data_IF_683647042767
#
_entry.id   IF_683647042767
#
_cell.length_a   1.000
_cell.length_b   1.000
_cell.length_c   1.000
_cell.angle_alpha   90.00
_cell.angle_beta   90.00
_cell.angle_gamma   90.00
#
_symmetry.space_group_name_H-M   'P 1'
#
loop_
_entity.id
_entity.type
_entity.pdbx_description
1 polymer ?
#
# COMPACT_ATOMS: atom_id res chain seq x y z
N UNK A 1 73.14 38.27 -73.15
CA UNK A 1 72.44 37.30 -74.07
C UNK A 1 73.52 37.73 -75.04
N UNK A 2 74.67 36.34 -75.84
CA UNK A 2 74.83 36.75 -76.72
C UNK A 2 74.56 35.62 -78.33
N UNK A 3 73.58 36.37 -78.98
CA UNK A 3 73.35 35.26 -80.22
C UNK A 3 74.36 34.96 -81.17
N UNK A 4 74.55 33.20 -81.37
CA UNK A 4 75.38 33.10 -81.86
C UNK A 4 75.44 32.47 -83.53
N UNK A 5 74.01 31.90 -84.07
CA UNK A 5 73.50 32.34 -85.14
C UNK A 5 72.43 32.22 -84.95
N UNK A 6 71.79 31.94 -86.22
CA UNK A 6 70.17 32.17 -86.67
C UNK A 6 70.16 31.44 -88.15
N UNK A 7 69.20 29.94 -88.31
CA UNK A 7 69.09 29.25 -89.36
C UNK A 7 67.26 29.92 -89.68
N UNK A 8 67.47 29.64 -90.87
CA UNK A 8 66.16 30.44 -91.07
C UNK A 8 65.60 29.86 -92.36
N UNK A 9 64.63 28.81 -92.35
CA UNK A 9 63.45 28.14 -93.47
C UNK A 9 62.18 28.82 -93.66
N UNK A 10 61.91 28.69 -94.95
CA UNK A 10 60.59 29.51 -95.27
C UNK A 10 60.37 30.39 -94.55
N UNK A 11 61.25 31.31 -93.99
CA UNK A 11 60.65 32.59 -93.50
C UNK A 11 60.80 34.00 -93.82
N UNK A 12 59.71 34.18 -94.21
CA UNK A 12 59.47 35.68 -95.37
C UNK A 12 60.60 35.68 -96.66
N UNK A 13 61.17 36.57 -96.88
CA UNK A 13 62.21 36.27 -98.37
C UNK A 13 63.36 35.10 -98.46
N UNK A 14 63.29 34.23 -96.94
CA UNK A 14 64.53 33.11 -97.13
C UNK A 14 63.96 31.78 -96.80
N UNK A 15 63.96 31.33 -97.46
CA UNK A 15 64.09 29.93 -98.19
C UNK A 15 64.46 28.72 -97.08
N UNK A 16 66.07 28.84 -97.42
CA UNK A 16 67.02 27.96 -96.51
C UNK A 16 68.31 29.04 -96.43
N UNK A 17 68.51 29.72 -95.06
CA UNK A 17 69.57 30.48 -94.82
C UNK A 17 70.38 30.26 -93.58
N UNK A 18 71.66 30.10 -93.17
CA UNK A 18 71.94 30.32 -92.14
C UNK A 18 73.00 31.69 -92.08
N UNK A 19 72.49 32.30 -90.84
CA UNK A 19 73.68 33.47 -90.37
C UNK A 19 74.66 32.57 -89.41
N UNK A 20 75.74 33.17 -89.06
CA UNK A 20 76.48 33.22 -87.96
C UNK A 20 76.79 34.26 -87.51
N UNK A 21 76.75 34.78 -86.02
CA UNK A 21 77.52 35.87 -85.59
C UNK A 21 78.74 35.98 -84.92
N UNK A 22 79.60 36.81 -85.21
CA UNK A 22 80.73 36.90 -84.33
C UNK A 22 80.69 37.91 -83.46
N UNK A 23 81.34 38.00 -81.97
CA UNK A 23 81.13 38.43 -80.78
C UNK A 23 81.72 39.68 -81.25
N UNK A 24 80.99 40.93 -80.66
CA UNK A 24 81.35 42.67 -81.15
C UNK A 24 80.19 42.76 -81.92
N UNK A 25 80.54 43.86 -83.02
CA UNK A 25 79.74 44.47 -84.03
C UNK A 25 79.49 44.04 -85.23
N UNK A 26 78.42 43.08 -85.72
CA UNK A 26 77.88 42.73 -86.56
C UNK A 26 77.49 43.73 -87.78
N UNK A 27 77.46 43.28 -89.02
CA UNK A 27 76.74 44.31 -89.85
C UNK A 27 76.56 43.72 -90.68
N UNK A 28 75.45 43.61 -91.16
CA UNK A 28 74.12 43.19 -92.05
C UNK A 28 73.94 43.66 -93.50
N UNK A 29 74.83 43.41 -94.16
CA UNK A 29 74.61 44.39 -95.38
C UNK A 29 74.09 43.77 -96.37
N UNK A 30 73.91 44.56 -98.00
CA UNK A 30 72.69 44.10 -98.92
C UNK A 30 71.91 44.76 -99.43
N UNK A 31 71.29 44.63 -100.43
CA UNK A 31 70.56 45.29 -101.03
C UNK A 31 68.85 45.86 -100.69
N UNK A 32 67.86 46.96 -100.47
CA UNK A 32 67.04 47.09 -99.87
C UNK A 32 66.05 45.72 -100.61
N UNK A 33 64.97 45.62 -99.45
CA UNK A 33 64.42 44.41 -100.00
C UNK A 33 65.05 42.71 -99.88
N UNK A 34 66.35 42.87 -99.68
CA UNK A 34 67.12 41.44 -99.34
C UNK A 34 66.58 40.49 -98.16
N UNK A 35 65.89 40.83 -97.81
CA UNK A 35 65.90 40.23 -96.36
C UNK A 35 66.44 40.41 -94.87
N UNK A 36 67.34 42.09 -94.76
CA UNK A 36 68.25 42.36 -93.86
C UNK A 36 67.20 42.59 -92.50
N UNK A 37 66.38 42.62 -92.57
CA UNK A 37 64.89 43.07 -91.36
C UNK A 37 64.86 41.95 -91.02
N UNK A 38 64.87 40.82 -92.08
CA UNK A 38 63.75 39.53 -91.42
C UNK A 38 64.76 38.83 -90.87
N UNK A 39 66.26 39.06 -90.29
CA UNK A 39 67.19 38.42 -90.19
C UNK A 39 66.23 38.54 -88.26
N UNK A 40 66.75 40.10 -87.77
CA UNK A 40 66.51 40.78 -87.15
C UNK A 40 64.79 40.59 -86.23
N UNK A 41 64.20 40.24 -86.98
CA UNK A 41 62.27 39.63 -86.90
C UNK A 41 62.44 38.18 -86.85
N UNK A 42 62.97 37.85 -87.48
CA UNK A 42 63.18 36.40 -86.82
C UNK A 42 63.77 36.17 -85.36
N UNK A 43 64.96 36.89 -84.94
CA UNK A 43 65.26 36.67 -83.54
C UNK A 43 64.26 37.02 -82.61
N UNK A 44 63.69 38.17 -83.10
CA UNK A 44 62.21 38.70 -82.06
C UNK A 44 61.55 38.15 -82.12
N UNK A 45 60.84 37.15 -83.22
CA UNK A 45 59.92 36.34 -82.86
C UNK A 45 60.02 34.86 -82.20
N UNK A 46 61.58 34.80 -82.23
CA UNK A 46 61.61 33.23 -81.50
C UNK A 46 62.27 33.87 -80.17
N UNK A 47 62.97 34.71 -79.90
CA UNK A 47 63.43 34.93 -78.23
C UNK A 47 62.72 35.70 -77.54
N UNK A 48 61.99 37.04 -78.10
CA UNK A 48 61.07 37.73 -77.48
C UNK A 48 59.53 37.57 -77.98
N UNK A 49 59.28 36.80 -78.76
CA UNK A 49 57.70 36.47 -78.94
C UNK A 49 57.17 37.63 -79.47
N UNK A 50 58.17 38.34 -80.32
CA UNK A 50 57.65 39.94 -80.79
C UNK A 50 57.39 39.40 -82.21
N UNK A 51 56.34 39.94 -82.96
CA UNK A 51 56.02 39.85 -84.25
C UNK A 51 55.60 41.10 -85.15
N UNK A 52 56.02 42.06 -84.55
CA UNK A 52 55.06 43.22 -85.17
C UNK A 52 53.60 43.43 -85.26
N UNK A 53 53.30 44.32 -86.09
CA UNK A 53 52.27 44.09 -86.58
C UNK A 53 51.77 43.13 -87.69
N UNK A 54 52.72 41.96 -88.14
CA UNK A 54 52.21 41.19 -88.93
C UNK A 54 51.50 39.83 -88.27
N UNK A 55 50.68 39.19 -89.58
CA UNK A 55 50.43 37.70 -88.92
C UNK A 55 51.12 37.05 -89.67
N UNK A 56 50.38 35.51 -88.67
CA UNK A 56 51.20 34.39 -88.63
C UNK A 56 51.77 34.50 -90.15
N UNK A 57 50.35 34.02 -90.65
CA UNK A 57 50.96 34.33 -92.53
C UNK A 57 51.75 34.95 -93.17
N UNK A 58 52.13 36.10 -92.73
CA UNK A 58 53.12 37.28 -93.72
C UNK A 58 54.54 37.11 -93.19
N UNK A 59 54.60 35.93 -92.20
CA UNK A 59 55.75 35.38 -91.84
C UNK A 59 56.35 34.32 -92.48
N UNK A 60 55.34 33.52 -93.23
CA UNK A 60 55.70 32.02 -94.11
C UNK A 60 56.28 32.81 -95.31
N UNK A 61 56.84 32.41 -96.40
CA UNK A 61 57.35 32.57 -97.73
C UNK A 61 56.44 32.03 -98.80
N UNK A 62 55.67 32.81 -99.47
CA UNK A 62 54.80 32.12 -100.48
C UNK A 62 55.40 31.27 -101.07
N UNK A 63 53.93 30.27 -101.08
CA UNK A 63 54.35 28.65 -101.52
C UNK A 63 54.61 27.95 -100.77
N UNK A 64 54.54 28.32 -99.28
CA UNK A 64 55.48 26.88 -98.13
C UNK A 64 54.14 26.89 -97.43
N UNK A 65 54.12 25.70 -96.63
CA UNK A 65 53.06 25.48 -95.55
C UNK A 65 53.13 25.97 -94.04
N UNK A 66 54.67 26.30 -93.96
CA UNK A 66 55.04 26.57 -92.80
C UNK A 66 56.63 27.48 -92.63
N UNK A 67 56.45 28.11 -91.88
CA UNK A 67 57.69 28.77 -91.34
C UNK A 67 58.88 28.18 -90.40
N UNK A 68 59.87 28.46 -90.05
CA UNK A 68 60.93 27.90 -88.84
C UNK A 68 61.97 28.68 -88.92
N UNK A 69 62.06 28.98 -88.14
CA UNK A 69 63.42 29.82 -87.17
C UNK A 69 63.77 29.02 -86.55
N UNK A 70 65.47 28.95 -86.10
CA UNK A 70 66.36 28.42 -84.92
C UNK A 70 67.36 29.32 -84.81
N UNK A 71 67.56 29.72 -83.60
CA UNK A 71 68.66 30.94 -82.94
C UNK A 71 69.07 30.36 -82.12
N UNK A 72 70.22 30.31 -81.98
CA UNK A 72 71.55 29.97 -80.96
C UNK A 72 72.17 30.46 -80.60
N UNK A 73 72.27 30.67 -78.49
CA UNK A 73 72.18 32.01 -77.73
C UNK A 73 72.92 31.42 -77.03
N UNK A 74 73.81 32.17 -76.32
CA UNK A 74 74.67 31.89 -75.04
C UNK A 74 73.78 32.48 -74.07
N UNK A 75 73.36 31.89 -72.33
CA UNK A 75 72.26 32.02 -71.57
C UNK A 75 73.23 33.08 -71.02
N UNK A 76 72.41 34.47 -70.59
CA UNK A 76 72.96 35.25 -68.91
C UNK A 76 72.51 34.34 -67.68
N UNK A 77 72.07 33.39 -67.71
CA UNK A 77 71.62 33.02 -66.20
C UNK A 77 73.06 31.85 -65.91
N UNK A 78 73.19 30.76 -66.78
CA UNK A 78 74.58 30.06 -66.76
C UNK A 78 75.40 29.59 -67.15
N UNK A 79 75.50 30.69 -68.70
CA UNK A 79 76.78 30.73 -69.57
C UNK A 79 76.41 29.94 -70.03
N UNK A 80 75.66 28.83 -70.61
CA UNK A 80 75.06 27.82 -71.28
C UNK A 80 74.82 28.22 -72.96
N UNK A 81 75.31 27.39 -73.65
CA UNK A 81 74.71 27.60 -75.32
C UNK A 81 73.02 26.95 -75.37
N UNK A 82 72.34 27.27 -75.68
CA UNK A 82 71.01 27.13 -76.37
C UNK A 82 70.65 27.61 -77.46
N UNK A 83 69.67 26.33 -78.14
CA UNK A 83 68.87 26.19 -79.53
C UNK A 83 68.14 26.29 -79.18
N UNK A 84 67.11 27.58 -79.53
CA UNK A 84 65.60 28.25 -79.79
C UNK A 84 65.11 27.71 -81.38
N UNK A 85 64.48 26.85 -81.60
CA UNK A 85 63.57 26.92 -82.59
C UNK A 85 61.97 26.94 -82.47
N UNK A 86 61.34 27.61 -83.29
CA UNK A 86 60.17 28.44 -83.32
C UNK A 86 59.93 28.22 -85.01
N UNK A 87 58.43 27.19 -84.85
CA UNK A 87 57.89 26.80 -85.76
C UNK A 87 56.12 27.02 -86.17
N UNK A 88 56.17 28.14 -87.42
CA UNK A 88 54.84 28.34 -87.05
C UNK A 88 53.56 27.64 -87.06
N UNK A 89 53.99 25.99 -87.59
CA UNK A 89 52.98 24.72 -87.06
C UNK A 89 53.08 24.14 -85.95
N UNK A 90 54.44 23.96 -85.08
CA UNK A 90 54.91 22.99 -84.60
C UNK A 90 55.24 23.74 -82.98
N UNK A 91 54.99 25.26 -82.94
CA UNK A 91 55.52 25.98 -81.66
C UNK A 91 56.67 25.58 -81.46
N UNK A 92 57.21 25.99 -80.20
CA UNK A 92 58.59 26.03 -79.72
C UNK A 92 59.41 24.37 -79.43
N UNK A 93 60.66 24.82 -79.49
CA UNK A 93 61.17 23.58 -79.24
C UNK A 93 62.97 23.88 -78.77
N UNK A 94 63.12 23.41 -77.91
CA UNK A 94 64.19 23.94 -77.53
C UNK A 94 65.65 22.86 -76.84
N UNK A 95 66.71 23.21 -77.23
CA UNK A 95 67.51 21.83 -76.99
C UNK A 95 68.86 22.64 -76.04
N UNK A 96 69.36 21.71 -75.51
CA UNK A 96 70.71 22.04 -74.90
C UNK A 96 71.69 21.33 -75.92
N UNK A 97 72.72 22.29 -76.52
CA UNK A 97 73.72 21.11 -77.77
C UNK A 97 74.42 20.86 -77.00
N UNK A 98 74.76 21.00 -75.78
CA UNK A 98 76.11 20.21 -74.89
C UNK A 98 75.30 19.51 -74.25
N UNK A 99 74.56 19.07 -73.44
CA UNK A 99 73.41 18.13 -72.82
C UNK A 99 73.20 16.84 -74.16
N UNK A 100 72.75 17.50 -75.31
CA UNK A 100 72.30 16.87 -76.27
C UNK A 100 70.98 16.30 -75.58
N UNK A 101 69.93 17.13 -75.15
CA UNK A 101 68.78 16.99 -74.58
C UNK A 101 67.56 18.43 -75.22
N UNK A 102 66.61 17.65 -75.42
CA UNK A 102 65.56 18.45 -75.74
C UNK A 102 65.02 18.56 -74.07
N UNK A 103 64.75 20.50 -73.94
CA UNK A 103 63.92 20.65 -72.75
C UNK A 103 62.13 20.56 -73.21
N UNK A 104 61.59 19.49 -71.83
CA UNK A 104 60.39 19.23 -71.81
C UNK A 104 59.49 20.45 -72.26
N UNK A 105 59.32 21.81 -72.44
CA UNK A 105 58.79 23.15 -72.48
C UNK A 105 58.04 22.60 -73.51
N UNK A 106 56.75 22.53 -73.24
CA UNK A 106 55.76 23.32 -74.83
C UNK A 106 54.58 24.36 -74.46
N UNK A 107 54.32 24.51 -72.75
CA UNK A 107 53.48 25.37 -72.78
C UNK A 107 54.36 26.87 -72.92
N UNK A 108 53.72 28.01 -73.90
CA UNK A 108 54.08 29.44 -74.10
C UNK A 108 54.03 29.94 -72.71
N UNK A 109 53.52 30.13 -72.43
CA UNK A 109 52.83 31.20 -71.23
C UNK A 109 53.57 31.08 -69.87
N UNK A 110 53.75 29.40 -69.58
CA UNK A 110 53.59 28.82 -68.31
C UNK A 110 55.25 28.39 -68.62
N UNK A 111 55.66 27.97 -69.81
CA UNK A 111 57.26 27.60 -69.25
C UNK A 111 58.39 27.84 -70.35
N UNK A 112 58.11 28.38 -71.27
CA UNK A 112 58.77 28.70 -72.35
C UNK A 112 58.68 30.14 -72.17
N UNK A 113 57.98 31.30 -71.85
CA UNK A 113 58.47 32.70 -71.69
C UNK A 113 59.06 33.04 -70.32
N UNK A 114 58.57 32.34 -69.16
CA UNK A 114 59.21 32.22 -67.99
C UNK A 114 60.92 31.73 -68.07
N UNK A 115 61.02 30.79 -69.10
CA UNK A 115 62.01 30.02 -69.16
C UNK A 115 63.48 31.07 -70.03
N UNK A 116 62.57 31.78 -71.00
CA UNK A 116 63.19 32.70 -71.89
C UNK A 116 63.66 33.78 -70.86
N UNK A 117 62.99 34.63 -70.41
CA UNK A 117 63.24 35.66 -69.51
C UNK A 117 64.15 35.22 -68.63
N UNK A 118 64.35 34.08 -67.74
CA UNK A 118 65.31 33.54 -67.33
C UNK A 118 66.98 33.60 -67.50
N UNK A 119 66.89 33.00 -68.92
CA UNK A 119 67.95 32.79 -69.49
C UNK A 119 68.36 33.55 -70.58
N UNK A 120 67.64 34.96 -70.75
CA UNK A 120 68.11 36.21 -71.40
C UNK A 120 68.39 37.15 -70.14
N UNK A 121 68.11 36.88 -68.80
CA UNK A 121 68.70 37.44 -67.47
C UNK A 121 68.15 38.68 -67.35
N UNK A 122 66.27 38.66 -67.91
CA UNK A 122 65.40 39.83 -67.17
C UNK A 122 64.11 39.37 -66.22
N UNK A 123 63.74 40.03 -65.29
CA UNK A 123 62.53 39.58 -64.54
C UNK A 123 61.52 38.99 -64.78
N UNK A 124 61.10 37.93 -63.77
CA UNK A 124 59.82 37.07 -64.61
C UNK A 124 58.78 37.92 -64.81
N UNK A 125 58.51 39.27 -64.18
CA UNK A 125 57.30 40.67 -64.57
C UNK A 125 57.75 41.27 -65.60
N UNK A 126 58.91 41.06 -66.84
CA UNK A 126 59.21 41.58 -67.69
C UNK A 126 58.60 41.13 -68.99
N UNK A 127 57.74 42.01 -69.60
CA UNK A 127 57.00 42.09 -70.81
C UNK A 127 57.95 41.99 -72.04
N UNK A 128 58.69 40.73 -72.14
CA UNK A 128 59.85 40.36 -73.43
C UNK A 128 59.69 41.33 -74.98
N UNK A 129 58.07 41.48 -75.27
CA UNK A 129 57.98 41.79 -76.40
C UNK A 129 58.07 43.54 -76.51
N UNK A 130 57.78 43.68 -75.31
CA UNK A 130 57.97 45.11 -75.01
C UNK A 130 59.38 45.73 -75.29
N UNK A 131 60.31 44.42 -74.61
CA UNK A 131 61.48 44.66 -74.03
C UNK A 131 62.19 44.94 -75.25
N UNK A 132 62.07 43.61 -76.45
CA UNK A 132 62.49 43.93 -77.80
C UNK A 132 62.55 45.45 -78.52
N UNK A 133 61.27 45.66 -78.53
CA UNK A 133 60.72 46.67 -79.34
C UNK A 133 61.22 48.04 -78.55
N UNK A 134 61.33 48.19 -77.33
CA UNK A 134 61.86 49.63 -77.00
C UNK A 134 63.26 49.27 -76.41
N UNK A 135 64.14 48.53 -76.31
CA UNK A 135 65.23 48.38 -76.24
C UNK A 135 66.31 47.80 -76.61
N UNK A 136 65.84 46.15 -77.63
CA UNK A 136 67.15 45.62 -77.96
C UNK A 136 66.62 45.57 -79.39
N UNK A 137 65.50 45.39 -80.60
CA UNK A 137 65.60 45.92 -81.36
C UNK A 137 64.76 47.03 -82.12
N UNK A 138 65.34 47.70 -82.10
CA UNK A 138 64.92 49.37 -82.04
C UNK A 138 64.38 49.41 -84.00
N UNK A 139 63.39 49.56 -83.87
CA UNK A 139 63.00 49.70 -85.23
C UNK A 139 63.18 51.00 -86.03
N UNK A 140 63.86 51.08 -87.63
CA UNK A 140 64.68 52.28 -88.21
C UNK A 140 63.66 53.00 -87.83
N UNK A 141 64.19 54.12 -87.39
CA UNK A 141 63.77 55.49 -87.65
C UNK A 141 62.66 55.87 -85.91
N UNK A 142 62.94 54.98 -85.27
CA UNK A 142 61.84 54.64 -83.87
C UNK A 142 62.92 54.97 -82.55
N UNK A 143 63.92 55.28 -82.76
CA UNK A 143 64.92 55.48 -81.08
C UNK A 143 64.83 57.28 -80.67
N UNK A 144 64.71 57.66 -81.26
CA UNK A 144 64.03 58.94 -80.61
C UNK A 144 62.34 59.15 -80.79
N UNK A 145 61.68 58.32 -80.91
CA UNK A 145 60.30 58.35 -80.50
C UNK A 145 59.77 58.51 -78.92
N UNK A 146 60.44 58.05 -78.08
CA UNK A 146 60.44 57.47 -77.11
C UNK A 146 60.53 58.62 -76.01
N UNK A 147 61.76 58.99 -76.66
CA UNK A 147 62.05 60.79 -76.67
C UNK A 147 61.26 61.81 -76.78
N UNK A 148 60.28 61.93 -77.90
CA UNK A 148 59.79 63.07 -78.64
C UNK A 148 58.38 62.70 -77.74
N UNK A 149 58.00 61.79 -77.08
CA UNK A 149 57.08 61.44 -76.00
C UNK A 149 56.56 62.70 -74.86
N UNK A 150 55.55 62.72 -74.74
CA UNK A 150 55.08 63.82 -73.47
C UNK A 150 55.71 63.22 -71.63
N UNK A 151 56.09 64.24 -71.37
CA UNK A 151 56.79 63.84 -69.79
C UNK A 151 56.00 62.79 -69.28
N UNK A 152 54.85 61.98 -69.42
CA UNK A 152 53.91 61.32 -68.82
C UNK A 152 53.90 60.08 -69.08
N UNK A 153 54.12 59.55 -70.47
CA UNK A 153 54.11 58.32 -71.27
C UNK A 153 55.82 58.18 -71.13
N UNK A 154 56.34 59.10 -71.29
CA UNK A 154 57.81 58.98 -70.76
C UNK A 154 58.19 58.52 -69.97
N UNK A 155 57.85 58.74 -68.61
CA UNK A 155 57.67 58.77 -67.23
C UNK A 155 57.39 57.08 -67.27
N UNK A 156 56.12 56.58 -67.68
CA UNK A 156 55.95 55.44 -67.50
C UNK A 156 56.60 54.34 -68.60
N UNK A 157 57.43 54.77 -69.52
CA UNK A 157 58.00 54.00 -70.46
C UNK A 157 59.26 53.95 -69.43
N UNK A 158 60.10 54.94 -68.85
CA UNK A 158 61.24 55.14 -68.19
C UNK A 158 61.40 54.00 -66.96
N UNK A 159 60.09 54.32 -65.87
CA UNK A 159 59.70 54.12 -64.79
C UNK A 159 60.03 52.54 -64.67
N UNK A 160 59.28 51.77 -66.27
CA UNK A 160 59.21 50.45 -66.29
C UNK A 160 61.07 49.89 -66.55
N UNK A 161 61.55 50.40 -67.55
CA UNK A 161 63.18 50.52 -67.92
C UNK A 161 63.73 50.43 -66.64
N UNK A 162 63.56 51.45 -65.62
CA UNK A 162 64.49 51.35 -65.03
C UNK A 162 64.24 51.02 -63.23
N UNK A 163 63.03 50.39 -63.41
CA UNK A 163 62.40 49.12 -62.47
C UNK A 163 62.00 49.97 -61.34
N UNK A 164 61.47 51.51 -61.25
CA UNK A 164 60.91 52.38 -60.36
C UNK A 164 59.76 52.08 -59.42
N UNK A 165 59.06 51.61 -60.54
CA UNK A 165 57.40 51.25 -60.21
C UNK A 165 57.60 49.50 -59.23
N UNK A 166 58.49 49.03 -58.75
CA UNK A 166 58.33 47.99 -57.97
C UNK A 166 59.17 48.57 -56.55
N UNK A 167 59.94 49.39 -56.44
CA UNK A 167 59.58 50.49 -55.30
C UNK A 167 58.58 50.98 -54.98
N UNK A 168 57.71 51.66 -55.79
CA UNK A 168 56.54 52.15 -55.07
C UNK A 168 55.70 51.35 -54.68
N UNK A 169 55.12 50.05 -55.23
CA UNK A 169 54.72 49.07 -55.04
C UNK A 169 55.34 48.84 -53.36
N UNK A 170 56.85 48.26 -53.26
CA UNK A 170 57.12 48.22 -51.88
C UNK A 170 56.40 49.03 -50.70
N UNK A 171 57.15 50.38 -51.11
CA UNK A 171 56.49 51.17 -50.20
C UNK A 171 54.63 51.49 -49.46
N UNK A 172 54.23 51.22 -50.83
CA UNK A 172 52.74 51.11 -50.56
C UNK A 172 52.29 49.47 -49.96
N UNK A 173 52.71 48.92 -49.61
CA UNK A 173 52.93 47.56 -49.09
C UNK A 173 53.27 48.23 -47.85
N UNK A 174 54.19 48.38 -47.42
CA UNK A 174 55.19 48.44 -46.34
C UNK A 174 54.34 49.61 -44.77
N UNK A 175 53.47 50.73 -45.90
CA UNK A 175 52.42 51.51 -44.83
C UNK A 175 51.38 50.91 -44.74
N UNK A 176 51.12 50.14 -45.46
CA UNK A 176 49.61 49.49 -45.04
C UNK A 176 49.75 48.21 -43.27
N UNK A 177 51.19 47.89 -43.68
CA UNK A 177 51.44 47.32 -43.01
C UNK A 177 51.79 47.69 -41.51
N UNK A 178 52.77 49.27 -41.59
CA UNK A 178 52.50 50.18 -40.78
C UNK A 178 51.03 50.44 -39.92
N UNK A 179 50.23 50.50 -40.73
CA UNK A 179 48.99 50.63 -40.18
C UNK A 179 48.60 49.83 -39.54
N UNK A 180 48.39 48.65 -40.14
CA UNK A 180 47.96 47.64 -38.70
C UNK A 180 48.87 47.51 -37.49
N UNK A 181 50.08 47.84 -37.37
CA UNK A 181 50.91 47.55 -36.48
C UNK A 181 50.67 48.84 -35.42
N UNK A 182 49.89 49.71 -35.58
CA UNK A 182 49.23 50.84 -35.21
C UNK A 182 48.11 50.84 -34.64
N UNK A 183 47.13 49.99 -35.19
CA UNK A 183 45.59 49.75 -34.98
C UNK A 183 46.09 48.66 -34.04
N UNK A 184 46.62 47.35 -34.20
CA UNK A 184 46.70 46.70 -32.70
C UNK A 184 47.51 47.24 -31.24
N UNK A 185 48.91 48.43 -31.77
CA UNK A 185 48.52 48.90 -30.24
C UNK A 185 48.42 49.23 -30.22
N UNK A 186 46.86 50.19 -30.48
CA UNK A 186 46.12 50.92 -29.20
C UNK A 186 44.98 50.41 -29.34
N UNK A 187 44.85 49.17 -29.57
CA UNK A 187 43.32 48.03 -29.32
C UNK A 187 43.89 47.06 -28.02
N UNK A 188 45.52 47.49 -27.86
CA UNK A 188 45.89 46.17 -27.14
C UNK A 188 46.33 47.34 -25.55
N UNK A 189 46.36 48.60 -25.68
CA UNK A 189 46.54 50.15 -25.02
C UNK A 189 45.11 49.94 -24.36
N UNK A 190 43.86 50.09 -25.26
CA UNK A 190 42.43 50.14 -24.58
C UNK A 190 41.88 48.92 -23.92
N UNK A 191 42.50 47.92 -23.97
CA UNK A 191 42.27 46.91 -22.89
C UNK A 191 43.24 46.59 -21.92
N UNK A 192 44.52 46.98 -21.92
CA UNK A 192 45.06 47.57 -21.00
C UNK A 192 44.43 48.67 -19.81
N UNK A 193 43.92 49.57 -20.62
CA UNK A 193 43.02 50.59 -19.68
C UNK A 193 41.86 50.24 -19.38
N UNK A 194 41.43 49.26 -19.47
CA UNK A 194 40.01 48.24 -19.03
C UNK A 194 39.94 47.66 -18.03
N UNK A 195 41.09 46.74 -18.27
CA UNK A 195 41.98 46.00 -16.85
C UNK A 195 42.38 46.85 -15.96
N UNK A 196 42.92 47.66 -16.32
CA UNK A 196 43.12 49.12 -14.79
C UNK A 196 41.98 49.26 -14.37
N UNK A 197 41.10 50.07 -15.08
CA UNK A 197 40.02 50.37 -14.67
C UNK A 197 38.65 49.29 -13.35
N UNK A 198 39.10 47.68 -13.88
CA UNK A 198 38.49 47.00 -13.31
C UNK A 198 38.98 46.85 -12.03
N UNK A 199 40.39 46.93 -11.93
CA UNK A 199 41.29 46.45 -10.82
C UNK A 199 41.37 47.34 -9.77
N UNK A 200 41.06 49.24 -10.06
CA UNK A 200 40.67 49.64 -9.05
C UNK A 200 39.99 49.28 -8.40
N UNK A 201 38.74 48.74 -8.12
CA UNK A 201 37.96 47.89 -7.05
C UNK A 201 38.85 46.51 -6.47
N UNK A 202 39.46 46.33 -6.86
CA UNK A 202 39.90 44.80 -6.43
C UNK A 202 40.64 45.08 -5.13
N UNK A 203 41.16 46.22 -4.31
CA UNK A 203 41.47 46.04 -3.32
C UNK A 203 40.45 46.36 -1.90
N UNK A 204 39.33 46.99 -2.35
CA UNK A 204 38.41 47.26 -1.33
C UNK A 204 37.51 45.89 -1.88
N UNK A 205 37.29 45.28 -3.00
CA UNK A 205 36.44 43.94 -2.72
C UNK A 205 37.33 42.69 -1.61
N UNK A 206 38.51 42.97 -1.62
CA UNK A 206 39.51 41.96 -0.94
C UNK A 206 39.28 41.88 0.10
N UNK A 207 39.63 43.49 0.59
CA UNK A 207 39.41 43.85 1.86
C UNK A 207 37.88 43.68 2.32
N UNK A 208 37.47 43.92 1.66
CA UNK A 208 35.44 43.70 1.97
C UNK A 208 35.14 41.98 2.58
N UNK A 209 35.86 41.27 1.27
CA UNK A 209 35.86 39.64 1.12
C UNK A 209 36.37 39.15 2.82
N UNK A 210 37.24 40.05 3.12
CA UNK A 210 38.33 39.38 4.03
C UNK A 210 37.34 39.58 5.22
N UNK A 211 36.80 40.91 5.33
CA UNK A 211 35.88 41.21 6.70
C UNK A 211 34.79 40.31 6.78
N UNK A 212 34.51 40.30 5.51
CA UNK A 212 32.82 39.10 5.86
C UNK A 212 33.53 37.44 6.07
N UNK A 213 34.54 37.17 5.72
CA UNK A 213 35.21 36.39 6.27
C UNK A 213 35.20 35.67 7.98
N UNK A 214 36.25 37.26 8.28
CA UNK A 214 36.02 37.81 9.54
C UNK A 214 34.92 37.14 10.28
N UNK A 215 33.89 38.03 9.75
CA UNK A 215 32.65 38.32 10.40
C UNK A 215 32.03 36.78 10.67
N UNK A 216 31.87 36.29 9.33
CA UNK A 216 31.74 34.56 9.68
C UNK A 216 32.30 33.41 10.05
N UNK A 217 33.23 33.75 10.56
CA UNK A 217 34.01 33.22 11.39
C UNK A 217 33.39 33.12 12.94
N UNK A 218 33.28 34.73 12.96
CA UNK A 218 32.78 34.94 15.01
C UNK A 218 31.17 34.49 14.69
N UNK A 219 30.66 34.79 14.12
CA UNK A 219 29.23 33.69 13.64
C UNK A 219 29.00 32.56 14.11
N UNK A 220 30.58 31.92 13.40
CA UNK A 220 30.14 30.22 13.17
C UNK A 220 30.88 29.62 15.12
N UNK A 221 31.65 30.46 15.34
CA UNK A 221 32.42 30.52 16.69
C UNK A 221 31.13 30.69 17.84
N UNK A 222 30.26 31.67 17.87
CA UNK A 222 29.19 32.16 18.67
C UNK A 222 28.02 30.76 18.29
N UNK A 223 27.33 30.09 16.84
CA UNK A 223 26.71 29.14 16.82
C UNK A 223 27.18 28.02 17.92
N UNK A 224 28.65 28.22 17.38
CA UNK A 224 28.85 26.58 18.11
C UNK A 224 28.49 26.87 19.82
N UNK A 225 28.76 28.20 20.44
CA UNK A 225 28.78 28.43 22.14
C UNK A 225 27.33 28.20 22.09
N UNK A 226 26.34 28.86 21.28
CA UNK A 226 25.19 28.72 21.57
C UNK A 226 24.46 27.49 21.65
N UNK A 227 25.12 26.47 20.84
CA UNK A 227 24.49 24.86 20.28
C UNK A 227 24.99 24.07 21.61
N UNK A 228 26.38 24.41 22.62
CA UNK A 228 26.58 23.84 23.32
C UNK A 228 25.95 24.23 24.89
N UNK A 229 25.22 25.68 24.80
CA UNK A 229 24.22 26.09 25.78
C UNK A 229 22.86 25.27 25.41
N UNK A 230 22.34 25.31 24.52
CA UNK A 230 21.15 24.82 24.34
C UNK A 230 21.05 23.07 24.72
N UNK A 231 22.27 22.36 24.18
CA UNK A 231 22.74 20.89 24.65
C UNK A 231 22.00 20.67 26.23
N UNK A 232 22.80 21.89 27.25
CA UNK A 232 23.25 21.75 28.35
C UNK A 232 21.77 22.10 29.15
N UNK A 233 21.29 22.72 28.54
CA UNK A 233 19.71 23.64 28.92
C UNK A 233 19.30 22.42 28.98
N UNK A 234 18.97 21.83 27.60
CA UNK A 234 17.85 20.52 27.08
C UNK A 234 18.17 19.45 28.45
N UNK A 235 19.45 19.15 28.40
CA UNK A 235 19.93 17.97 29.57
C UNK A 235 19.12 18.28 30.67
N UNK A 236 19.33 19.67 31.54
CA UNK A 236 19.06 20.06 32.59
C UNK A 236 17.50 19.96 32.24
N UNK A 237 16.58 20.50 31.54
CA UNK A 237 15.02 20.00 31.48
C UNK A 237 14.50 18.75 31.50
N UNK A 238 15.35 17.52 30.70
CA UNK A 238 15.48 16.49 30.96
C UNK A 238 15.26 15.67 31.97
N UNK A 239 16.37 16.03 32.88
CA UNK A 239 16.55 16.03 34.42
C UNK A 239 15.33 16.45 34.94
N UNK A 240 14.99 17.60 35.32
CA UNK A 240 14.28 18.45 35.42
C UNK A 240 12.59 17.52 35.17
N UNK A 241 12.58 17.18 33.59
CA UNK A 241 11.03 16.71 34.01
C UNK A 241 11.28 14.77 34.27
N UNK A 242 12.57 14.28 34.23
CA UNK A 242 12.35 13.14 35.13
C UNK A 242 11.94 13.02 36.61
N UNK A 243 12.86 13.90 36.94
CA UNK A 243 12.64 13.68 38.22
C UNK A 243 11.28 15.10 38.95
N UNK A 244 10.37 15.35 38.26
CA UNK A 244 8.97 15.55 38.18
C UNK A 244 7.96 14.24 38.00
N UNK A 245 8.61 13.37 36.88
CA UNK A 245 7.87 12.25 36.63
C UNK A 245 8.14 11.35 37.86
N UNK A 246 9.06 11.30 38.77
CA UNK A 246 9.47 10.66 39.55
C UNK A 246 8.83 10.83 41.03
N UNK A 247 8.41 12.13 41.15
CA UNK A 247 7.64 12.71 42.55
C UNK A 247 6.36 12.26 41.96
N UNK A 248 5.81 12.56 41.00
CA UNK A 248 4.23 12.09 40.45
C UNK A 248 4.02 10.80 40.63
N UNK A 249 4.96 9.89 40.53
CA UNK A 249 4.59 7.95 40.45
C UNK A 249 5.21 8.05 42.27
N UNK A 250 5.76 8.82 42.55
CA UNK A 250 5.31 8.78 44.88
C UNK A 250 4.85 9.25 45.03
N UNK A 251 4.29 9.93 44.88
CA UNK A 251 2.89 10.89 45.09
C UNK A 251 1.25 9.86 45.02
N UNK A 252 1.40 9.56 43.40
CA UNK A 252 0.32 7.92 43.63
C UNK A 252 0.94 7.03 44.30
N UNK A 253 2.28 6.44 44.48
CA UNK A 253 2.19 5.30 45.36
C UNK A 253 1.86 5.49 46.91
N UNK A 254 1.77 6.98 47.19
CA UNK A 254 1.95 7.18 48.24
C UNK A 254 0.03 7.47 48.65
N UNK A 255 -0.48 7.97 47.86
CA UNK A 255 -2.02 7.88 47.88
C UNK A 255 -2.73 6.97 47.64
N UNK A 256 -2.03 5.53 46.76
CA UNK A 256 -2.35 3.47 47.40
C UNK A 256 -2.16 3.56 48.59
N UNK A 257 -0.66 4.02 49.29
CA UNK A 257 -0.89 3.52 50.66
C UNK A 257 -1.37 4.06 51.41
N UNK A 258 -1.77 5.32 51.12
CA UNK A 258 -3.10 6.04 52.29
C UNK A 258 -4.17 5.02 52.01
N UNK A 259 -4.95 5.09 50.99
CA UNK A 259 -6.24 4.08 51.02
C UNK A 259 -6.00 3.02 51.62
N UNK A 260 -4.90 2.30 51.14
CA UNK A 260 -4.68 1.27 51.97
C UNK A 260 -4.71 0.79 53.35
N UNK A 261 -3.76 1.84 54.09
CA UNK A 261 -4.15 2.34 55.75
C UNK A 261 -5.43 2.47 56.42
N UNK A 262 -6.11 3.51 55.18
CA UNK A 262 -7.44 3.87 55.50
C UNK A 262 -8.47 2.79 55.71
N UNK A 263 -8.31 1.76 54.57
CA UNK A 263 -9.50 0.30 54.62
C UNK A 263 -9.20 -0.63 55.27
N UNK A 264 -7.86 -0.74 55.82
CA UNK A 264 -6.92 -1.43 56.82
C UNK A 264 -7.58 -0.91 58.56
N UNK A 265 -7.50 0.38 58.34
CA UNK A 265 -7.94 1.26 59.88
C UNK A 265 -9.55 0.51 59.99
N UNK A 266 -10.25 0.89 59.12
CA UNK A 266 -12.06 0.41 58.74
C UNK A 266 -12.07 -0.93 59.12
N UNK A 267 -11.40 -1.80 58.53
CA UNK A 267 -11.40 -3.23 58.74
C UNK A 267 -11.46 -3.65 60.06
N UNK A 268 -10.18 -3.17 61.09
CA UNK A 268 -9.79 -3.17 62.03
C UNK A 268 -10.52 -3.13 63.01
N UNK A 269 -11.18 -1.76 62.82
CA UNK A 269 -12.32 -1.30 63.70
C UNK A 269 -13.67 -2.17 63.44
N UNK A 270 -13.69 -2.87 62.40
CA UNK A 270 -15.40 -3.52 62.10
C UNK A 270 -14.64 -5.20 63.06
N UNK A 271 -13.65 -5.11 62.82
CA UNK A 271 -12.94 -6.55 63.51
C UNK A 271 -13.08 -6.41 64.64
N UNK A 272 -13.25 -5.51 65.14
CA UNK A 272 -13.04 -5.05 67.03
C UNK A 272 -14.58 -5.22 67.60
N UNK A 273 -15.15 -4.49 66.62
CA UNK A 273 -17.06 -4.19 66.79
C UNK A 273 -17.43 -5.71 66.68
N UNK A 274 -17.10 -6.59 65.94
CA UNK A 274 -17.61 -8.06 65.67
C UNK A 274 -17.02 -8.53 66.90
N UNK A 275 -15.57 -8.59 67.80
CA UNK A 275 -15.03 -9.19 68.55
C UNK A 275 -15.73 -9.00 69.84
N UNK A 276 -16.04 -7.88 69.68
CA UNK A 276 -17.05 -7.19 71.23
C UNK A 276 -18.88 -8.19 70.94
N UNK A 277 -18.76 -8.18 70.08
CA UNK A 277 -20.67 -8.28 69.79
C UNK A 277 -20.08 -10.16 70.20
N UNK A 278 -19.54 -10.58 69.54
CA UNK A 278 -19.33 -12.27 69.92
C UNK A 278 -18.82 -12.41 71.25
N UNK A 279 -18.13 -11.57 72.36
CA UNK A 279 -18.03 -11.42 73.60
C UNK A 279 -19.17 -11.49 74.03
N UNK A 280 -19.93 -9.79 73.96
CA UNK A 280 -21.81 -10.18 74.59
C UNK A 280 -22.34 -11.19 73.88
N UNK A 281 -21.88 -11.84 72.68
CA UNK A 281 -23.05 -13.03 72.60
C UNK A 281 -22.33 -14.54 73.45
N UNK A 282 -21.04 -14.58 74.21
CA UNK A 282 -20.48 -15.76 74.34
C UNK A 282 -21.20 -15.58 76.23
N UNK A 283 -20.99 -14.25 76.97
CA UNK A 283 -20.99 -13.80 77.97
C UNK A 283 -23.04 -14.38 78.04
N UNK A 284 -23.94 -14.00 76.99
CA UNK A 284 -25.02 -13.94 76.82
C UNK A 284 -25.16 -15.76 77.06
N UNK A 285 -24.39 -16.50 76.40
CA UNK A 285 -24.73 -17.56 76.41
C UNK A 285 -24.20 -18.65 77.94
N UNK A 286 -22.90 -18.11 78.35
CA UNK A 286 -22.69 -18.22 79.88
C UNK A 286 -23.64 -18.20 80.89
N UNK A 287 -24.31 -16.56 80.79
CA UNK A 287 -25.41 -16.54 81.62
C UNK A 287 -26.77 -17.22 81.58
N UNK A 288 -27.29 -17.65 80.33
CA UNK A 288 -27.94 -18.48 80.45
C UNK A 288 -27.45 -19.86 80.11
N UNK A 289 -26.59 -20.22 80.42
CA UNK A 289 -25.91 -21.56 80.35
C UNK A 289 -26.96 -22.51 81.04
N UNK A 290 -26.43 -21.82 82.61
CA UNK A 290 -26.98 -22.94 83.57
C UNK A 290 -28.66 -23.26 83.69
N UNK A 291 -29.72 -21.92 83.18
CA UNK A 291 -31.02 -21.89 83.07
C UNK A 291 -31.07 -22.90 81.63
N UNK A 292 -30.47 -23.21 80.39
CA UNK A 292 -30.89 -24.02 79.40
C UNK A 292 -30.23 -25.48 79.98
N UNK A 293 -29.08 -25.64 80.84
CA UNK A 293 -29.10 -26.94 81.59
C UNK A 293 -30.03 -27.49 82.36
N UNK A 294 -30.97 -26.67 83.20
CA UNK A 294 -31.96 -26.44 84.23
C UNK A 294 -33.03 -27.26 83.59
N UNK A 295 -33.31 -26.53 81.75
CA UNK A 295 -34.70 -26.67 81.10
C UNK A 295 -34.45 -28.18 80.64
N UNK A 296 -33.12 -28.44 79.64
CA UNK A 296 -32.68 -29.81 79.52
C UNK A 296 -33.01 -30.63 80.58
N UNK A 297 -32.44 -30.73 81.46
CA UNK A 297 -32.90 -31.76 82.48
C UNK A 297 -34.49 -31.69 83.12
N UNK A 298 -34.97 -30.71 83.00
CA UNK A 298 -36.74 -30.53 83.32
C UNK A 298 -37.86 -31.12 82.10
N UNK A 299 -36.91 -31.10 80.72
CA UNK A 299 -37.11 -32.01 79.90
C UNK A 299 -36.98 -33.15 79.97
N UNK A 300 -36.13 -33.87 80.09
CA UNK A 300 -35.56 -35.20 80.47
C UNK A 300 -36.42 -35.67 81.61
N UNK A 301 -36.45 -34.81 82.49
CA UNK A 301 -37.51 -35.28 83.72
C UNK A 301 -38.98 -35.31 82.89
N UNK A 302 -39.32 -34.38 82.88
CA UNK A 302 -40.35 -34.34 82.36
C UNK A 302 -41.07 -35.84 80.98
N UNK A 303 -40.12 -36.14 80.13
CA UNK A 303 -40.37 -36.80 78.96
C UNK A 303 -40.10 -38.16 79.96
N UNK A 304 -39.43 -38.81 81.12
CA UNK A 304 -39.37 -39.94 82.06
C UNK A 304 -41.23 -39.77 82.94
N UNK A 305 -41.25 -38.35 83.42
CA UNK A 305 -42.90 -38.58 83.48
C UNK A 305 -44.09 -39.08 82.36
N UNK A 306 -43.68 -38.51 81.02
CA UNK A 306 -44.94 -39.01 80.23
C UNK A 306 -44.74 -40.47 79.92
N UNK A 307 -43.54 -40.78 80.01
CA UNK A 307 -43.51 -42.32 79.96
C UNK A 307 -43.68 -43.17 80.89
N UNK A 308 -44.00 -42.59 82.13
CA UNK A 308 -44.58 -43.35 83.12
C UNK A 308 -46.06 -42.79 83.30
N UNK A 309 -46.25 -41.88 82.95
CA UNK A 309 -48.30 -42.15 82.53
C UNK A 309 -48.72 -42.60 81.55
N UNK A 310 -48.02 -42.86 80.41
CA UNK A 310 -48.53 -43.66 79.37
C UNK A 310 -48.36 -45.17 80.03
N UNK A 311 -47.50 -45.75 80.65
CA UNK A 311 -47.05 -47.01 81.54
C UNK A 311 -48.65 -46.96 82.42
N UNK A 312 -48.32 -45.96 83.06
CA UNK A 312 -49.97 -46.20 84.02
C UNK A 312 -51.37 -46.08 83.40
N UNK A 313 -51.77 -45.24 82.67
CA UNK A 313 -52.75 -45.16 81.10
C UNK A 313 -53.32 -46.68 80.90
N UNK A 314 -51.57 -47.37 80.19
CA UNK A 314 -52.24 -49.26 79.82
C UNK A 314 -51.94 -50.18 81.36
N UNK A 315 -51.85 -49.81 81.98
CA UNK A 315 -51.79 -50.45 83.33
C UNK A 315 -53.46 -49.79 83.84
N UNK A 316 -53.64 -49.28 84.07
CA UNK A 316 -55.11 -48.75 84.32
C UNK A 316 -56.16 -49.23 83.42
N UNK A 317 -56.16 -49.57 81.88
CA UNK A 317 -56.72 -50.01 80.60
C UNK A 317 -57.08 -51.58 80.98
N UNK A 318 -55.15 -52.25 81.40
CA UNK A 318 -55.73 -53.67 81.63
C UNK A 318 -56.54 -54.29 82.84
N UNK A 319 -56.40 -53.00 83.73
CA UNK A 319 -57.38 -53.43 85.04
C UNK A 319 -58.46 -53.41 84.62
N UNK A 320 -59.42 -52.16 83.76
CA UNK A 320 -60.63 -52.01 83.73
C UNK A 320 -61.11 -53.58 82.25
N UNK A 321 -60.14 -53.69 81.70
CA UNK A 321 -60.61 -54.99 80.85
C UNK A 321 -60.64 -55.94 81.90
N UNK A 322 -59.33 -55.95 82.43
CA UNK A 322 -59.82 -57.60 83.81
C UNK A 322 -61.29 -57.19 84.47
N UNK A 323 -61.48 -56.34 84.74
CA UNK A 323 -62.70 -56.22 85.90
C UNK A 323 -63.44 -55.61 84.67
N UNK A 324 -63.79 -55.57 83.76
CA UNK A 324 -64.94 -55.52 83.07
C UNK A 324 -65.09 -57.25 82.56
N UNK A 325 -64.18 -57.81 81.88
CA UNK A 325 -64.19 -59.42 82.14
C UNK A 325 -64.98 -60.23 82.91
N UNK A 326 -64.27 -59.87 84.68
CA UNK A 326 -64.92 -60.17 85.97
C UNK A 326 -66.01 -60.20 85.87
N UNK A 327 -66.51 -59.12 85.76
CA UNK A 327 -68.19 -58.66 85.35
C UNK A 327 -68.63 -59.72 84.76
N UNK A 328 -68.60 -59.99 83.44
CA UNK A 328 -68.98 -61.15 82.62
C UNK A 328 -69.65 -61.84 82.83
N UNK A 329 -67.84 -62.78 83.74
CA UNK A 329 -67.80 -63.83 83.93
C UNK A 329 -68.99 -64.09 85.30
N UNK A 330 -69.27 -62.98 86.10
CA UNK A 330 -69.83 -62.95 87.25
C UNK A 330 -71.38 -63.26 86.93
N UNK A 331 -71.51 -62.42 85.73
CA UNK A 331 -73.16 -62.41 85.27
C UNK A 331 -73.27 -63.75 84.53
N UNK A 332 -72.34 -64.18 83.72
CA UNK A 332 -72.66 -65.32 83.22
C UNK A 332 -73.10 -66.98 84.38
N UNK A 333 -71.79 -66.34 85.37
CA UNK A 333 -72.02 -67.14 86.40
C UNK A 333 -73.69 -67.39 87.38
N UNK A 334 -74.28 -66.61 87.31
CA UNK A 334 -75.25 -65.60 88.14
C UNK A 334 -76.74 -66.23 87.24
N UNK A 335 -76.20 -66.20 85.85
CA UNK A 335 -77.05 -67.00 84.63
C UNK A 335 -77.30 -68.46 84.31
N UNK A 336 -76.08 -69.26 84.92
CA UNK A 336 -75.54 -70.24 84.87
C UNK A 336 -76.82 -70.74 86.42
N UNK A 337 -76.42 -70.31 87.48
CA UNK A 337 -77.16 -70.50 88.74
C UNK A 337 -78.70 -70.06 88.83
N UNK A 338 -79.12 -69.54 87.95
CA UNK A 338 -80.62 -69.10 87.85
C UNK A 338 -81.08 -70.05 86.87
N UNK A 339 -80.28 -70.35 85.83
CA UNK A 339 -80.66 -71.45 84.74
C UNK A 339 -80.70 -73.00 85.77
N UNK A 340 -79.75 -73.56 86.59
CA UNK A 340 -79.82 -74.47 87.47
C UNK A 340 -80.45 -74.36 88.93
N UNK A 341 -81.11 -73.33 89.12
CA UNK A 341 -82.38 -73.52 89.96
C UNK A 341 -83.74 -73.51 89.27
N UNK A 342 -83.94 -73.17 88.12
CA UNK A 342 -84.65 -73.34 86.98
C UNK A 342 -84.85 -74.78 86.62
N UNK A 343 -83.80 -75.46 86.33
CA UNK A 343 -83.59 -77.07 86.31
C UNK A 343 -84.00 -77.86 87.46
N UNK A 344 -83.62 -77.14 88.63
CA UNK A 344 -84.09 -78.10 89.87
C UNK A 344 -85.40 -77.71 90.33
N UNK A 345 -85.98 -77.01 89.90
CA UNK A 345 -87.80 -76.69 90.00
C UNK A 345 -88.35 -77.60 88.90
N UNK A 346 -87.71 -77.33 87.68
CA UNK A 346 -88.43 -78.63 86.63
C UNK A 346 -88.27 -79.92 86.99
N UNK A 347 -87.06 -80.00 87.62
CA UNK A 347 -87.12 -81.75 88.13
C UNK A 347 -87.96 -81.71 89.04
N UNK A 348 -88.06 -81.31 90.16
CA UNK A 348 -88.93 -80.71 91.12
C UNK A 348 -90.64 -81.27 90.76
N UNK A 349 -90.44 -80.59 89.48
CA UNK A 349 -92.18 -80.37 88.83
C UNK A 349 -92.13 -81.78 87.57
N UNK A 350 -91.11 -82.96 87.45
CA UNK A 350 -91.13 -83.78 86.46
C UNK A 350 -91.27 -85.26 87.77
N UNK A 351 -90.53 -85.10 88.89
CA UNK A 351 -90.86 -85.95 90.02
C UNK A 351 -92.50 -85.95 90.22
N UNK A 352 -92.81 -84.90 90.42
CA UNK A 352 -94.53 -84.57 90.91
C UNK A 352 -95.40 -85.49 89.91
N UNK A 353 -94.71 -84.58 88.19
CA UNK A 353 -95.81 -85.41 87.55
C UNK A 353 -95.59 -87.19 87.02
N UNK A 354 -94.13 -87.65 87.77
CA UNK A 354 -93.80 -88.83 87.16
C UNK A 354 -95.03 -89.90 87.83
N UNK A 355 -95.86 -89.97 88.70
CA UNK A 355 -97.11 -90.84 89.20
C UNK A 355 -98.35 -90.30 88.10
N UNK A 356 -98.48 -89.20 87.99
CA UNK A 356 -99.57 -88.96 86.74
C UNK A 356 -99.38 -89.53 85.29
N UNK A 357 -98.24 -90.72 85.18
CA UNK A 357 -98.00 -91.24 84.20
C UNK A 357 -98.65 -92.74 84.19
N UNK A 358 -99.28 -93.48 85.09
CA UNK A 358 -99.83 -94.31 84.87
C UNK A 358 -101.68 -94.80 84.53
N UNK A 359 -101.80 -93.32 85.71
CA UNK A 359 -102.96 -93.21 85.79
C UNK A 359 -104.22 -92.80 84.76
N UNK A 360 -103.65 -92.75 83.72
CA UNK A 360 -104.70 -91.84 82.61
C UNK A 360 -104.79 -93.11 81.50
N UNK A 361 -103.62 -93.34 80.89
CA UNK A 361 -103.39 -93.55 79.18
C UNK A 361 -104.24 -95.10 79.61
N UNK A 362 -104.04 -96.29 80.84
CA UNK A 362 -104.53 -97.07 80.21
C UNK A 362 -106.39 -97.44 81.08
N UNK A 363 -106.52 -96.31 81.64
CA UNK A 363 -108.05 -95.75 82.15
C UNK A 363 -109.06 -95.31 81.32
N UNK A 364 -108.26 -94.54 80.69
CA UNK A 364 -109.68 -94.23 79.42
C UNK A 364 -109.21 -94.79 78.21
N UNK A 365 -108.12 -95.24 77.72
CA UNK A 365 -108.39 -96.65 76.56
C UNK A 365 -109.50 -97.97 77.18
N UNK A 366 -110.16 -97.87 78.66
CA UNK A 366 -111.30 -98.66 78.47
C UNK A 366 -112.57 -97.82 78.46
N UNK A 367 -112.35 -96.71 78.95
CA UNK A 367 -114.12 -95.78 78.81
C UNK A 367 -114.04 -94.84 77.83
N UNK A 368 -112.72 -95.69 76.75
CA UNK A 368 -113.37 -95.04 75.22
C UNK A 368 -114.01 -96.15 74.33
N UNK A 369 -113.50 -97.22 74.78
CA UNK A 369 -114.43 -98.18 74.12
C UNK A 369 -115.94 -98.57 75.57
N UNK A 370 -116.18 -98.20 76.06
CA UNK A 370 -117.50 -98.40 77.07
C UNK A 370 -118.33 -97.00 76.18
N UNK A 371 -117.65 -96.00 76.23
CA UNK A 371 -118.80 -94.63 75.74
C UNK A 371 -118.75 -94.64 74.44
N UNK A 372 -117.55 -95.59 73.70
CA UNK A 372 -118.75 -95.71 72.22
C UNK A 372 -119.91 -96.71 71.90
N UNK A 373 -119.74 -97.69 73.25
CA UNK A 373 -121.43 -98.33 73.42
C UNK A 373 -122.20 -97.35 74.28
N UNK A 374 -121.92 -96.18 75.20
CA UNK A 374 -122.56 -95.68 75.97
C UNK A 374 -123.57 -94.88 74.56
N UNK A 375 -122.64 -93.95 74.03
CA UNK A 375 -122.83 -93.09 72.55
C UNK A 375 -123.68 -94.02 71.97
N UNK A 376 -123.76 -95.50 71.63
CA UNK A 376 -124.88 -96.19 71.20
C UNK A 376 -126.04 -96.40 71.99
N UNK A 377 -125.91 -96.25 73.10
CA UNK A 377 -127.16 -96.75 74.11
C UNK A 377 -127.76 -94.87 74.20
N UNK A 378 -127.15 -94.26 74.41
CA UNK A 378 -127.89 -92.76 74.47
C UNK A 378 -128.47 -92.30 73.30
N UNK A 379 -128.12 -93.10 71.66
CA UNK A 379 -128.91 -92.56 70.64
C UNK A 379 -130.09 -93.41 70.27
N UNK A 380 -130.09 -94.05 71.21
CA UNK A 380 -131.18 -95.35 71.36
C UNK A 380 -132.27 -94.58 72.75
N UNK A 381 -131.45 -93.73 73.62
CA UNK A 381 -132.55 -92.98 74.67
C UNK A 381 -132.85 -91.77 73.74
N UNK A 382 -132.27 -91.24 73.22
CA UNK A 382 -132.84 -90.40 72.00
C UNK A 382 -133.98 -90.64 71.13
N UNK A 383 -134.11 -92.05 71.08
CA UNK A 383 -135.31 -92.11 70.60
C UNK A 383 -136.47 -92.66 71.85
N UNK A 384 -136.24 -92.74 72.95
CA UNK A 384 -137.04 -92.89 74.26
C UNK A 384 -137.15 -91.83 74.76
N UNK A 385 -136.86 -90.59 74.70
CA UNK A 385 -137.02 -88.98 74.70
C UNK A 385 -138.07 -88.80 73.68
N UNK A 386 -137.79 -88.95 72.71
CA UNK A 386 -138.59 -88.27 71.49
C UNK A 386 -140.28 -89.06 71.87
N UNK A 387 -140.14 -90.26 72.83
CA UNK A 387 -141.32 -91.04 73.79
C UNK A 387 -141.77 -90.07 74.43
N UNK A 388 -140.81 -89.39 75.18
CA UNK A 388 -141.25 -88.70 76.34
C UNK A 388 -142.05 -87.06 75.75
N UNK A 389 -141.58 -86.66 74.70
CA UNK A 389 -142.34 -85.94 74.49
C UNK A 389 -143.40 -86.04 73.76
N UNK A 390 -143.82 -87.33 73.80
CA UNK A 390 -145.42 -87.26 73.95
C UNK A 390 -146.41 -87.81 74.81
N UNK A 391 -145.70 -87.31 76.09
CA UNK A 391 -145.72 -88.45 76.92
C UNK A 391 -146.61 -86.94 78.01
N UNK A 392 -145.74 -85.62 77.95
CA UNK A 392 -146.14 -84.63 78.81
C UNK A 392 -146.62 -83.62 77.50
N UNK A 393 -147.09 -83.76 76.82
CA UNK A 393 -148.08 -83.62 76.12
C UNK A 393 -149.01 -84.46 76.37
N UNK A 394 -149.41 -85.05 77.40
CA UNK A 394 -150.29 -85.60 78.08
C UNK A 394 -150.32 -84.94 79.43
N UNK A 395 -149.33 -84.31 79.60
CA UNK A 395 -149.81 -82.93 80.74
C UNK A 395 -149.62 -81.92 80.71
N UNK A 396 -149.71 -81.40 79.57
CA UNK A 396 -150.90 -79.97 79.01
C UNK A 396 -151.99 -80.72 79.00
N UNK A 397 -152.53 -81.91 79.80
CA UNK A 397 -153.82 -82.36 79.96
C UNK A 397 -153.61 -82.75 81.63
N UNK A 398 -152.92 -82.14 81.96
CA UNK A 398 -152.87 -82.41 83.86
C UNK A 398 -153.21 -81.45 84.56
N UNK A 399 -152.64 -80.31 83.99
CA UNK A 399 -152.92 -78.99 84.91
C UNK A 399 -153.76 -77.70 83.99
N UNK A 400 -154.61 -77.98 82.87
CA UNK A 400 -155.46 -77.83 82.96
C UNK A 400 -156.30 -78.11 83.85
N UNK A 401 -155.70 -79.22 84.59
CA UNK A 401 -156.75 -80.06 85.44
C UNK A 401 -156.14 -79.51 87.32
N UNK A 402 -155.75 -78.23 87.31
CA UNK A 402 -155.67 -77.35 88.59
C UNK A 402 -155.96 -76.22 87.70
N UNK A 403 -156.76 -75.64 86.78
CA UNK A 403 -157.41 -74.81 87.05
C UNK A 403 -158.18 -74.25 87.81
N UNK A 404 -158.47 -75.34 88.90
CA UNK A 404 -159.29 -75.89 90.46
C UNK A 404 -158.18 -75.97 91.46
N UNK A 405 -156.77 -74.94 91.41
CA UNK A 405 -156.66 -73.98 92.46
C UNK A 405 -156.45 -72.48 92.91
N UNK A 406 -157.77 -71.88 92.53
CA UNK A 406 -158.12 -71.46 93.65
C UNK A 406 -157.16 -70.15 93.71
N UNK A 407 -157.52 -68.61 92.92
CA UNK A 407 -158.79 -68.14 92.12
C UNK A 407 -159.97 -68.34 93.50
N UNK A 408 -159.44 -69.35 95.01
CA UNK A 408 -160.45 -69.60 95.55
C UNK A 408 -159.72 -69.69 96.86
N UNK A 409 -158.24 -68.99 97.13
CA UNK A 409 -158.17 -68.25 98.17
C UNK A 409 -157.67 -67.42 98.05
N UNK A 410 -157.57 -66.21 97.41
CA UNK A 410 -159.00 -65.14 97.49
C UNK A 410 -159.52 -65.07 99.16
N UNK A 411 -159.38 -63.65 99.31
CA UNK A 411 -160.02 -63.43 100.75
C UNK A 411 -158.86 -63.94 101.32
N UNK A 412 -158.78 -63.46 102.39
CA UNK A 412 -157.66 -63.78 103.65
C UNK A 412 -156.76 -62.10 104.59
N UNK A 413 -157.21 -61.12 103.55
CA UNK A 413 -157.71 -60.01 104.25
C UNK A 413 -157.63 -60.76 106.10
N UNK A 414 -156.90 -61.40 106.82
CA UNK A 414 -156.96 -61.80 107.64
C UNK A 414 -155.33 -62.66 108.05
N UNK A 415 -154.32 -62.08 108.46
CA UNK A 415 -154.59 -62.06 109.61
C UNK A 415 -153.54 -60.98 110.22
N UNK A 416 -153.60 -59.94 110.16
CA UNK A 416 -152.99 -58.95 111.22
C UNK A 416 -151.77 -58.62 111.33
N UNK A 417 -151.59 -57.32 110.23
CA UNK A 417 -151.82 -56.12 110.57
C UNK A 417 -152.33 -55.89 111.88
N UNK A 418 -151.95 -56.32 113.10
CA UNK A 418 -151.98 -55.50 114.37
C UNK A 418 -150.68 -54.79 114.86
N UNK A 419 -150.40 -53.65 114.38
CA UNK A 419 -151.11 -52.17 115.09
C UNK A 419 -149.81 -52.10 116.11
N UNK A 420 -149.92 -50.60 116.33
CA UNK A 420 -150.12 -50.18 117.77
C UNK A 420 -150.73 -51.34 118.94
#
# INVERSE_FOLDING_TARGET
MQILSVALRNFKTHQDRYFEFQPGTNAICGENGSGKTSILEAIAWVLFNYQGDYAKEDLIRNGSGSAQVTVTFISNYDQRTYEVQRCTQRGYVMVDPQLNQRLPYSRLKDEVLPWLRQHLGVSPTTNLPQLFSRTIGVPQGTFTADFLQPAEHRKTVFDAILKVADYKQAFRQMNSLRRYAEDQVEAVRAQIKQYQELLDSWDELNQRQQQVAAAIQTDEQRLQGLQQQLQSLQAQRDSCQAQAQQIQALVTQRQGLTHQQEAQQQGLERLQQLAQQAQQAIQVCQTHRAAYEGYQSAEQELQQLVQRQQERQRLQETYQRIQATHAQTQVELARCQTQREAFAKTEGELAELSPLVLEQEQVEAQRQELQQRLDQFQSLQLQRQSGQLQLQQWEQQQQQLAQSRDRLMALQPAVSQITT
#
